data_IF_785416842959
#
_entry.id   IF_785416842959
#
_cell.length_a   1.000
_cell.length_b   1.000
_cell.length_c   1.000
_cell.angle_alpha   90.00
_cell.angle_beta   90.00
_cell.angle_gamma   90.00
#
_symmetry.space_group_name_H-M   'P 1'
#
loop_
_entity.id
_entity.type
_entity.pdbx_description
1 polymer ?
#
# COMPACT_ATOMS: atom_id res chain seq x y z
N UNK A 1 -17.39 14.91 1.03
CA UNK A 1 -18.25 16.50 1.18
C UNK A 1 -18.57 16.44 2.04
N UNK A 2 -17.92 17.23 3.44
CA UNK A 2 -18.83 17.86 4.56
C UNK A 2 -20.43 18.37 4.48
N UNK A 3 -20.53 18.91 3.07
CA UNK A 3 -21.43 19.42 2.89
C UNK A 3 -22.78 18.36 1.73
N UNK A 4 -22.15 17.77 1.19
CA UNK A 4 -23.00 16.59 0.60
C UNK A 4 -24.07 15.87 1.46
N UNK A 5 -24.87 15.44 0.93
CA UNK A 5 -26.41 14.74 1.85
C UNK A 5 -25.89 13.19 1.89
N UNK A 6 -25.67 13.06 3.51
CA UNK A 6 -25.26 11.98 4.47
C UNK A 6 -26.20 11.45 4.89
N UNK A 7 -26.22 10.30 5.02
CA UNK A 7 -27.22 9.52 5.83
C UNK A 7 -26.07 8.47 6.98
N UNK A 8 -26.14 9.25 7.83
CA UNK A 8 -25.57 8.34 9.11
C UNK A 8 -25.97 7.24 9.57
N UNK A 9 -25.38 6.64 9.41
CA UNK A 9 -25.74 4.85 9.74
C UNK A 9 -25.21 4.64 11.58
N UNK A 10 -24.32 5.12 11.91
CA UNK A 10 -23.86 4.86 13.43
C UNK A 10 -22.87 5.79 13.21
N UNK A 11 -22.69 6.16 15.10
CA UNK A 11 -21.07 6.51 15.36
C UNK A 11 -20.28 5.64 16.45
N UNK A 12 -18.79 5.70 16.03
CA UNK A 12 -18.29 5.09 17.13
C UNK A 12 -16.83 6.33 16.94
N UNK A 13 -15.84 5.60 18.01
CA UNK A 13 -14.75 6.37 18.31
C UNK A 13 -14.10 6.33 16.92
N UNK A 14 -13.36 7.97 16.62
CA UNK A 14 -12.52 8.25 15.70
C UNK A 14 -11.04 8.12 16.00
N UNK A 15 -10.75 6.96 15.70
CA UNK A 15 -9.57 5.99 16.31
C UNK A 15 -8.85 6.26 15.27
N UNK A 16 -8.72 6.30 13.97
CA UNK A 16 -7.60 6.57 12.65
C UNK A 16 -7.93 7.44 11.63
N UNK A 17 -7.97 8.55 11.25
CA UNK A 17 -8.67 9.57 10.62
C UNK A 17 -8.32 9.24 8.92
N UNK A 18 -9.00 9.93 8.24
CA UNK A 18 -9.44 9.61 6.79
C UNK A 18 -11.25 9.00 6.52
N UNK A 19 -11.27 8.82 5.35
CA UNK A 19 -12.34 8.59 5.04
C UNK A 19 -12.28 7.54 3.50
N UNK A 20 -13.14 6.07 3.99
CA UNK A 20 -12.91 5.56 2.25
C UNK A 20 -14.38 4.95 2.20
N UNK A 21 -14.73 4.39 1.00
CA UNK A 21 -15.96 3.45 0.71
C UNK A 21 -15.61 2.32 0.79
N UNK A 22 -16.56 1.38 0.59
CA UNK A 22 -15.95 0.26 0.37
C UNK A 22 -16.95 -0.78 0.31
N UNK A 23 -16.92 -2.26 -0.17
CA UNK A 23 -18.22 -3.33 0.09
C UNK A 23 -17.57 -3.70 1.57
N UNK A 24 -18.40 -4.30 2.22
CA UNK A 24 -19.00 -4.56 3.35
C UNK A 24 -17.78 -6.10 3.62
N UNK A 25 -16.97 -6.24 4.34
CA UNK A 25 -16.97 -7.61 4.44
C UNK A 25 -16.67 -7.87 6.21
N UNK A 26 -16.42 -9.45 6.59
CA UNK A 26 -16.64 -9.84 7.98
C UNK A 26 -15.77 -11.16 8.21
N UNK A 27 -14.59 -11.00 7.51
CA UNK A 27 -13.31 -11.55 7.81
C UNK A 27 -12.34 -11.05 6.90
N UNK A 28 -10.87 -11.70 7.21
CA UNK A 28 -10.04 -11.33 6.25
C UNK A 28 -9.48 -11.59 5.28
N UNK A 29 -9.74 -13.12 5.10
CA UNK A 29 -9.64 -13.66 4.12
C UNK A 29 -10.96 -13.20 2.48
N UNK A 30 -12.14 -12.61 2.97
CA UNK A 30 -13.07 -12.22 2.50
C UNK A 30 -12.58 -10.60 1.79
N UNK A 31 -11.99 -9.92 2.90
CA UNK A 31 -11.14 -8.65 2.66
C UNK A 31 -9.87 -8.90 1.45
N UNK A 32 -9.21 -10.19 1.50
CA UNK A 32 -8.05 -9.96 0.52
C UNK A 32 -8.64 -10.56 -0.91
N UNK A 33 -9.76 -11.55 -0.49
CA UNK A 33 -10.47 -11.88 -1.89
C UNK A 33 -10.95 -10.55 -2.98
N UNK A 34 -11.86 -10.21 -1.91
CA UNK A 34 -12.44 -8.26 -2.63
C UNK A 34 -11.33 -7.61 -3.17
N UNK A 35 -9.78 -7.53 -2.59
CA UNK A 35 -9.26 -6.35 -3.03
C UNK A 35 -8.28 -7.35 -4.17
N UNK A 36 -8.25 -8.63 -4.13
CA UNK A 36 -7.72 -9.22 -5.22
C UNK A 36 -8.36 -9.03 -6.41
N UNK A 37 -9.99 -8.72 -6.63
CA UNK A 37 -10.66 -8.54 -7.31
C UNK A 37 -10.45 -6.85 -7.92
N UNK A 38 -9.54 -6.16 -7.21
CA UNK A 38 -9.20 -4.63 -7.77
C UNK A 38 -10.90 -3.53 -6.87
N UNK A 39 -11.58 -4.71 -6.34
CA UNK A 39 -12.46 -3.55 -5.45
C UNK A 39 -12.31 -3.34 -3.68
N UNK A 40 -12.79 -1.84 -3.87
CA UNK A 40 -12.63 -1.52 -2.48
C UNK A 40 -13.26 -2.49 -1.17
N UNK A 41 -12.42 -2.50 -0.20
CA UNK A 41 -13.16 -3.39 0.95
C UNK A 41 -13.45 -2.30 1.81
N UNK A 42 -14.40 -2.54 2.92
CA UNK A 42 -14.15 -1.92 4.38
C UNK A 42 -14.42 -3.56 5.58
N UNK A 43 -13.37 -3.99 6.21
CA UNK A 43 -13.41 -5.01 7.50
C UNK A 43 -14.13 -4.71 8.03
N UNK A 44 -15.43 -4.89 8.77
CA UNK A 44 -16.05 -5.22 9.98
C UNK A 44 -15.72 -6.43 10.33
N UNK A 45 -15.43 -6.29 12.03
CA UNK A 45 -15.00 -6.98 12.87
C UNK A 45 -15.60 -6.54 14.27
N UNK A 46 -15.86 -7.41 15.19
CA UNK A 46 -16.53 -7.68 16.80
C UNK A 46 -15.15 -6.80 17.77
N UNK A 47 -13.90 -7.57 17.26
CA UNK A 47 -12.63 -7.06 17.64
C UNK A 47 -11.45 -7.69 16.62
N UNK A 48 -10.29 -6.88 16.50
CA UNK A 48 -9.44 -7.25 15.54
C UNK A 48 -8.38 -8.32 16.72
N UNK A 49 -7.94 -9.50 15.70
CA UNK A 49 -6.69 -10.27 16.33
C UNK A 49 -5.71 -10.20 15.17
N UNK A 50 -4.56 -10.37 16.07
CA UNK A 50 -3.16 -10.57 15.16
C UNK A 50 -3.42 -11.08 13.50
N UNK A 51 -4.38 -12.54 13.27
CA UNK A 51 -4.50 -12.54 12.41
C UNK A 51 -5.36 -11.81 11.27
N UNK A 52 -6.26 -11.04 11.66
CA UNK A 52 -6.74 -9.98 10.92
C UNK A 52 -5.89 -9.03 10.17
N UNK A 53 -4.60 -8.84 10.41
CA UNK A 53 -3.24 -7.60 9.89
C UNK A 53 -3.71 -8.18 8.03
N UNK A 54 -3.56 -9.14 7.89
CA UNK A 54 -3.45 -9.36 6.37
C UNK A 54 -4.84 -8.71 5.49
N UNK A 55 -5.88 -9.16 6.40
CA UNK A 55 -7.23 -8.39 5.76
C UNK A 55 -7.16 -6.78 6.37
N UNK A 56 -6.76 -6.64 7.31
CA UNK A 56 -6.54 -4.51 7.28
C UNK A 56 -5.65 -4.20 6.50
N UNK A 57 -4.50 -5.07 6.05
CA UNK A 57 -4.11 -4.27 4.45
C UNK A 57 -4.47 -4.72 3.34
N UNK A 58 -5.26 -5.36 3.14
CA UNK A 58 -6.44 -5.69 1.95
C UNK A 58 -7.26 -4.44 1.86
N UNK A 59 -8.22 -3.91 3.35
CA UNK A 59 -9.01 -2.91 3.41
C UNK A 59 -8.50 -1.58 2.98
N UNK A 60 -9.86 -0.87 2.92
CA UNK A 60 -9.38 0.37 2.90
C UNK A 60 -9.70 1.20 4.29
N UNK A 61 -10.64 0.73 4.57
CA UNK A 61 -11.14 0.91 6.60
C UNK A 61 -11.27 -0.11 6.96
N UNK A 62 -11.20 0.03 8.34
CA UNK A 62 -11.96 -0.45 9.76
C UNK A 62 -12.73 -0.13 10.50
N UNK A 63 -13.81 -0.84 10.53
CA UNK A 63 -14.94 -0.64 11.92
C UNK A 63 -15.01 -1.88 12.89
N UNK A 64 -14.45 -1.60 13.95
CA UNK A 64 -14.43 -2.52 15.19
C UNK A 64 -16.07 -2.35 16.19
N UNK A 65 -16.81 -3.34 16.42
CA UNK A 65 -18.15 -2.90 17.61
C UNK A 65 -17.42 -2.71 18.94
N UNK A 66 -16.72 -3.31 19.38
CA UNK A 66 -15.56 -3.12 20.59
C UNK A 66 -14.07 -2.55 20.26
N UNK A 67 -13.22 -2.26 21.32
CA UNK A 67 -12.70 -1.63 21.16
C UNK A 67 -11.91 0.20 21.09
N UNK A 68 -11.40 0.54 21.99
CA UNK A 68 -10.86 2.45 22.38
C UNK A 68 -9.89 2.27 21.38
N UNK A 69 -9.36 3.67 21.82
CA UNK A 69 -8.23 4.03 21.08
C UNK A 69 -6.64 3.23 21.37
N UNK A 70 -6.77 2.57 22.05
CA UNK A 70 -5.97 2.30 22.35
C UNK A 70 -5.92 0.36 21.83
N UNK A 71 -7.23 0.17 21.21
CA UNK A 71 -7.43 -1.35 21.17
C UNK A 71 -6.25 -1.14 19.80
N UNK A 72 -6.04 -2.94 19.16
CA UNK A 72 -5.39 -4.15 18.97
C UNK A 72 -5.58 -3.10 17.27
N UNK A 73 -6.90 -3.06 17.16
CA UNK A 73 -7.46 -2.33 15.33
C UNK A 73 -6.64 -0.66 15.54
N UNK A 74 -7.19 0.23 16.09
CA UNK A 74 -6.77 0.87 16.11
C UNK A 74 -5.48 1.58 16.27
N UNK A 75 -4.68 0.59 17.20
CA UNK A 75 -3.13 0.71 16.62
C UNK A 75 -2.42 0.59 15.74
N UNK A 76 -3.03 -0.12 15.09
CA UNK A 76 -2.50 -1.04 13.91
C UNK A 76 -2.97 -0.13 12.71
N UNK A 77 -4.32 0.79 12.38
CA UNK A 77 -4.73 1.03 11.75
C UNK A 77 -4.29 2.12 11.63
N UNK A 78 -4.00 3.44 12.61
CA UNK A 78 -2.63 4.17 12.68
C UNK A 78 -1.43 4.00 11.68
N UNK A 79 -0.86 2.87 12.42
CA UNK A 79 0.39 2.55 11.42
C UNK A 79 -0.02 2.01 10.33
N UNK A 80 -1.12 2.07 9.71
CA UNK A 80 -1.21 1.70 8.23
C UNK A 80 -1.36 2.92 7.46
N UNK A 81 -1.90 4.04 8.19
CA UNK A 81 -2.74 4.90 7.90
C UNK A 81 -4.02 4.80 7.08
N UNK A 82 -4.65 3.69 7.57
CA UNK A 82 -5.97 3.30 7.43
C UNK A 82 -7.01 3.92 8.59
N UNK A 83 -8.28 4.57 7.46
CA UNK A 83 -9.42 5.24 8.36
C UNK A 83 -9.86 3.66 9.23
N UNK A 84 -10.00 4.01 10.31
CA UNK A 84 -10.38 3.22 11.77
C UNK A 84 -11.78 3.97 11.91
N UNK A 85 -12.70 3.36 12.60
CA UNK A 85 -13.93 3.77 13.67
C UNK A 85 -13.81 2.41 14.72
N UNK A 86 -13.48 2.79 16.38
CA UNK A 86 -13.65 1.72 16.89
C UNK A 86 -14.73 2.09 17.80
N UNK A 87 -15.35 0.93 18.81
CA UNK A 87 -16.18 1.30 19.51
C UNK A 87 -17.58 1.00 19.00
N UNK A 88 -17.74 0.48 17.98
CA UNK A 88 -19.12 1.09 17.02
C UNK A 88 -20.40 0.54 17.99
N UNK A 89 -20.62 0.49 19.27
CA UNK A 89 -21.29 -0.72 20.18
C UNK A 89 -22.53 -0.81 19.63
N UNK A 90 -23.34 0.23 18.61
CA UNK A 90 -24.77 -0.15 17.84
C UNK A 90 -24.78 -1.17 17.30
N UNK A 91 -23.67 -1.49 16.12
CA UNK A 91 -23.55 -1.95 15.73
C UNK A 91 -23.32 -3.31 15.90
N UNK A 92 -24.55 -4.74 15.37
CA UNK A 92 -24.70 -6.02 15.67
C UNK A 92 -24.10 -6.89 14.82
N UNK A 93 -23.03 -7.58 14.69
CA UNK A 93 -22.29 -8.42 13.88
C UNK A 93 -23.19 -9.67 13.97
N UNK A 94 -23.67 -10.35 12.89
CA UNK A 94 -24.09 -11.68 12.57
C UNK A 94 -23.14 -12.29 11.91
N UNK A 95 -21.90 -13.11 12.10
CA UNK A 95 -20.61 -13.76 11.24
C UNK A 95 -21.80 -14.98 10.41
N UNK A 96 -22.87 -15.35 10.95
CA UNK A 96 -23.42 -16.96 10.52
C UNK A 96 -24.21 -16.13 8.88
N UNK A 97 -24.35 -15.16 9.21
CA UNK A 97 -25.43 -14.55 8.36
C UNK A 97 -24.63 -13.52 7.21
N UNK A 98 -23.70 -13.49 7.77
CA UNK A 98 -22.85 -12.35 6.98
C UNK A 98 -23.93 -10.99 6.90
N UNK A 99 -23.96 -10.53 8.04
CA UNK A 99 -25.01 -9.09 8.10
C UNK A 99 -24.32 -8.41 9.42
N UNK A 100 -24.85 -7.00 9.53
CA UNK A 100 -24.78 -6.14 10.10
C UNK A 100 -25.83 -5.82 10.20
N UNK A 101 -26.41 -5.58 11.64
CA UNK A 101 -27.25 -4.86 12.23
C UNK A 101 -27.02 -3.85 12.77
N UNK A 102 -27.85 -2.66 12.76
CA UNK A 102 -27.55 -1.32 13.62
C UNK A 102 -29.43 -0.84 14.06
N UNK A 103 -29.76 -0.76 15.32
CA UNK A 103 -30.80 -1.08 15.71
C UNK A 103 -31.84 0.08 15.32
N UNK A 104 -33.25 -0.27 14.35
CA UNK A 104 -34.04 0.88 13.79
C UNK A 104 -33.57 1.64 12.51
N UNK A 105 -32.63 0.24 11.82
CA UNK A 105 -32.08 0.89 10.79
C UNK A 105 -32.24 -0.62 9.59
N UNK A 106 -31.94 -0.75 8.50
CA UNK A 106 -32.13 -1.87 7.62
C UNK A 106 -31.08 -2.73 7.96
N UNK A 107 -31.01 -3.93 7.87
CA UNK A 107 -30.01 -4.90 7.64
C UNK A 107 -29.03 -5.06 6.63
N UNK A 108 -27.53 -4.55 6.56
CA UNK A 108 -26.89 -4.70 5.29
C UNK A 108 -25.67 -5.60 5.38
N UNK A 109 -25.52 -6.47 4.15
CA UNK A 109 -25.07 -7.87 3.83
C UNK A 109 -23.84 -7.26 3.46
N UNK A 110 -22.96 -8.66 3.25
CA UNK A 110 -21.40 -8.35 2.95
C UNK A 110 -21.49 -7.97 1.00
N UNK A 111 -20.80 -7.24 0.91
CA UNK A 111 -20.86 -6.64 -0.76
C UNK A 111 -21.25 -5.36 -0.52
N UNK A 112 -22.08 -5.08 0.66
CA UNK A 112 -23.24 -3.48 0.71
C UNK A 112 -22.09 -2.82 0.93
N UNK A 113 -22.75 -1.80 -0.01
CA UNK A 113 -21.63 -0.44 0.03
C UNK A 113 -21.78 0.72 0.99
N UNK A 114 -20.68 0.52 1.76
CA UNK A 114 -20.64 1.90 3.34
C UNK A 114 -19.48 2.96 3.01
N UNK A 115 -19.56 3.72 4.14
CA UNK A 115 -18.58 4.72 4.03
C UNK A 115 -17.95 4.98 4.88
N UNK A 116 -16.74 5.21 5.81
CA UNK A 116 -16.39 5.40 6.81
C UNK A 116 -15.51 6.76 7.09
N UNK A 117 -15.90 7.37 8.07
CA UNK A 117 -15.07 8.59 8.26
C UNK A 117 -14.22 8.38 9.51
N UNK A 118 -12.86 7.66 9.56
CA UNK A 118 -12.14 7.84 10.51
C UNK A 118 -12.15 8.78 11.48
N UNK A 119 -12.00 10.25 10.91
CA UNK A 119 -11.60 11.76 11.74
C UNK A 119 -12.98 11.93 12.39
N UNK A 120 -14.13 11.99 12.14
CA UNK A 120 -15.33 12.21 12.85
C UNK A 120 -15.62 10.78 13.84
N UNK A 121 -15.62 10.10 13.23
CA UNK A 121 -16.15 8.28 13.43
C UNK A 121 -17.47 8.10 13.19
N UNK A 122 -17.65 8.29 12.16
CA UNK A 122 -18.97 8.17 11.70
C UNK A 122 -18.85 7.07 10.34
N UNK A 123 -19.95 6.34 10.59
CA UNK A 123 -20.19 5.50 9.67
C UNK A 123 -21.76 5.80 8.59
N UNK A 124 -21.52 5.51 7.04
CA UNK A 124 -22.39 6.48 6.68
C UNK A 124 -22.75 4.96 5.69
N UNK A 125 -24.03 5.23 4.89
CA UNK A 125 -24.51 4.81 4.09
C UNK A 125 -24.49 4.90 2.83
N UNK A 126 -23.76 3.53 2.13
CA UNK A 126 -23.74 3.98 0.60
C UNK A 126 -22.58 4.63 0.55
N UNK A 127 -22.32 5.00 -0.93
CA UNK A 127 -21.12 6.07 -1.26
C UNK A 127 -21.23 7.75 -1.58
N UNK A 128 -21.43 8.48 -0.25
CA UNK A 128 -21.53 9.79 -0.73
C UNK A 128 -20.20 10.32 -1.26
N UNK A 129 -20.08 11.30 -2.17
CA UNK A 129 -19.38 12.39 -2.70
C UNK A 129 -18.00 12.00 -1.69
N UNK A 130 -17.31 12.18 -2.05
CA UNK A 130 -15.40 12.00 -1.59
C UNK A 130 -15.01 12.93 -2.34
N UNK A 131 -14.39 14.36 -1.27
CA UNK A 131 -13.84 14.78 -1.80
C UNK A 131 -11.92 14.76 -1.08
N UNK A 132 -11.11 15.04 -2.21
CA UNK A 132 -9.54 14.94 -1.76
C UNK A 132 -9.55 15.70 -0.96
N UNK A 133 -8.22 15.83 0.26
CA UNK A 133 -7.84 16.77 0.99
C UNK A 133 -7.49 17.91 0.09
N UNK A 134 -8.02 19.05 -0.71
CA UNK A 134 -7.22 20.10 -1.04
C UNK A 134 -6.05 20.80 0.00
N UNK A 135 -4.82 20.50 -0.57
CA UNK A 135 -4.11 21.41 -0.02
C UNK A 135 -3.61 22.88 -0.74
N UNK A 136 -4.96 23.50 0.07
CA UNK A 136 -6.05 24.97 -0.08
C UNK A 136 -6.08 25.86 0.98
N UNK A 137 -6.39 26.77 0.79
CA UNK A 137 -6.50 27.67 1.82
C UNK A 137 -6.11 27.63 2.89
N UNK A 138 -5.94 28.42 4.23
CA UNK A 138 -5.20 28.54 5.63
C UNK A 138 -4.44 27.15 5.46
N UNK A 139 -4.37 25.77 5.16
CA UNK A 139 -3.40 25.16 5.36
C UNK A 139 -2.28 25.52 3.79
N UNK A 140 -2.74 26.29 2.57
CA UNK A 140 -1.50 26.77 1.88
C UNK A 140 -1.12 27.74 2.36
N UNK A 141 -1.69 28.63 3.02
CA UNK A 141 -1.10 29.64 3.80
C UNK A 141 -0.26 29.43 4.50
N UNK A 142 -0.07 28.32 5.23
CA UNK A 142 0.68 28.39 6.54
C UNK A 142 1.89 27.78 5.96
N UNK A 143 1.78 27.13 4.89
CA UNK A 143 2.74 26.24 4.36
C UNK A 143 4.00 27.27 3.91
N UNK A 144 3.07 28.33 2.93
CA UNK A 144 3.70 29.38 2.87
C UNK A 144 4.20 29.92 3.27
N UNK A 145 3.74 30.48 4.95
CA UNK A 145 4.88 30.93 5.97
C UNK A 145 5.78 30.07 6.50
N UNK A 146 5.50 28.77 6.66
CA UNK A 146 6.42 27.82 6.59
C UNK A 146 7.85 27.71 5.47
N UNK A 147 7.36 28.21 4.25
CA UNK A 147 8.37 28.04 3.12
C UNK A 147 9.30 29.57 3.18
N UNK A 148 8.51 30.55 3.65
CA UNK A 148 9.13 31.81 3.60
C UNK A 148 10.00 31.55 4.70
N UNK A 149 9.93 31.07 5.85
CA UNK A 149 11.14 31.01 7.07
C UNK A 149 11.71 30.29 6.83
N UNK A 150 11.61 29.10 6.02
CA UNK A 150 12.88 27.84 6.17
C UNK A 150 13.95 28.28 5.36
N UNK A 151 14.97 27.97 6.14
CA UNK A 151 16.61 28.03 5.37
C UNK A 151 16.72 26.56 5.23
N UNK A 152 16.44 25.82 5.21
CA UNK A 152 16.74 24.62 5.04
C UNK A 152 15.73 24.02 3.20
N UNK A 153 16.68 23.34 2.49
CA UNK A 153 15.74 22.74 1.54
C UNK A 153 14.91 20.93 2.19
N UNK A 154 13.90 20.92 1.09
CA UNK A 154 13.03 19.89 1.71
C UNK A 154 12.69 19.13 0.29
N UNK A 155 12.96 17.92 0.51
CA UNK A 155 13.36 16.88 -0.58
C UNK A 155 12.95 15.63 -0.06
N UNK A 156 11.56 15.05 -1.23
CA UNK A 156 10.99 14.15 -0.93
C UNK A 156 11.88 12.46 -1.33
N UNK A 157 11.02 11.21 -0.48
CA UNK A 157 11.38 9.91 -1.59
C UNK A 157 10.40 9.71 -2.32
N UNK A 158 10.65 9.53 -3.73
CA UNK A 158 9.80 9.15 -4.40
C UNK A 158 10.75 8.17 -5.19
N UNK A 159 9.71 7.09 -5.90
CA UNK A 159 10.18 5.99 -6.53
C UNK A 159 9.48 5.48 -8.00
N UNK A 160 8.71 6.71 -8.18
CA UNK A 160 7.87 5.82 -9.33
C UNK A 160 7.30 7.40 -10.05
N UNK A 161 7.19 7.86 -11.11
CA UNK A 161 6.73 8.97 -11.51
C UNK A 161 5.68 9.33 -10.32
N UNK A 162 4.56 8.98 -10.14
CA UNK A 162 3.22 8.88 -9.42
C UNK A 162 3.69 9.69 -8.36
N UNK A 163 4.37 8.78 -7.28
CA UNK A 163 5.31 9.48 -6.13
C UNK A 163 5.88 11.07 -6.15
N UNK A 164 6.75 11.26 -7.97
CA UNK A 164 7.63 12.56 -7.78
C UNK A 164 6.35 13.38 -8.07
N UNK A 165 4.57 13.03 -8.57
CA UNK A 165 4.11 13.86 -8.53
C UNK A 165 3.23 14.53 -7.88
N UNK A 166 3.15 13.62 -6.71
CA UNK A 166 2.87 13.76 -5.45
C UNK A 166 3.54 14.65 -4.86
N UNK A 167 4.95 14.36 -4.77
CA UNK A 167 5.37 15.03 -4.15
C UNK A 167 5.87 16.91 -4.24
N UNK A 168 5.71 17.00 -6.00
CA UNK A 168 5.42 18.22 -6.20
C UNK A 168 4.29 18.78 -6.05
N UNK A 169 3.24 18.00 -5.79
CA UNK A 169 1.88 18.50 -5.54
C UNK A 169 2.22 19.30 -3.79
N UNK A 170 3.21 18.77 -2.91
CA UNK A 170 3.32 19.36 -1.73
C UNK A 170 4.46 20.17 -1.84
N UNK A 171 4.69 20.86 -2.60
CA UNK A 171 6.04 21.99 -2.94
C UNK A 171 7.49 21.24 -2.45
N UNK A 172 7.59 20.47 -2.91
CA UNK A 172 9.49 19.80 -2.57
C UNK A 172 10.65 20.28 -3.46
N UNK A 173 11.66 20.54 -2.96
CA UNK A 173 12.27 21.48 -3.53
C UNK A 173 13.76 20.45 -4.07
N UNK A 174 12.73 18.85 -5.00
CA UNK A 174 13.23 17.58 -5.01
C UNK A 174 13.29 16.78 -4.30
N UNK A 175 13.67 15.47 -4.94
CA UNK A 175 13.72 14.31 -4.58
C UNK A 175 15.21 14.36 -3.82
N UNK A 176 15.01 13.44 -2.90
CA UNK A 176 16.13 13.35 -1.73
C UNK A 176 16.62 11.43 -1.76
N UNK A 177 15.85 10.98 -2.54
CA UNK A 177 16.28 9.36 -2.61
C UNK A 177 14.64 8.90 -3.48
N UNK A 178 15.42 8.01 -4.53
CA UNK A 178 14.77 7.54 -5.68
C UNK A 178 15.75 5.83 -5.46
N UNK A 179 14.77 5.03 -5.12
CA UNK A 179 15.38 3.37 -4.83
C UNK A 179 14.87 2.67 -6.31
N UNK A 180 16.06 2.54 -6.96
CA UNK A 180 15.80 1.93 -8.47
C UNK A 180 15.35 0.44 -8.72
N UNK A 181 15.78 -0.19 -6.97
CA UNK A 181 15.03 -1.18 -7.02
C UNK A 181 13.55 -1.19 -6.82
N UNK A 182 12.62 -0.59 -6.85
CA UNK A 182 11.27 -0.21 -6.86
C UNK A 182 10.34 -0.10 -8.28
N UNK A 183 11.58 -0.01 -8.93
CA UNK A 183 11.12 -0.02 -10.51
C UNK A 183 10.59 -1.40 -11.35
N UNK A 184 11.52 -2.66 -10.59
CA UNK A 184 11.36 -3.86 -11.34
C UNK A 184 10.26 -4.70 -10.29
N UNK A 185 9.72 -4.29 -8.95
CA UNK A 185 8.73 -5.29 -8.50
C UNK A 185 7.32 -5.49 -9.34
N UNK A 186 6.92 -4.33 -10.69
CA UNK A 186 6.08 -5.22 -11.25
C UNK A 186 6.31 -6.30 -12.33
N UNK A 187 5.10 -7.21 -12.03
CA UNK A 187 5.35 -8.60 -12.52
C UNK A 187 6.09 -8.88 -13.36
N UNK A 188 6.08 -8.34 -14.70
CA UNK A 188 6.69 -8.14 -15.66
C UNK A 188 7.97 -7.84 -15.93
N UNK A 189 8.56 -7.16 -15.28
CA UNK A 189 9.50 -6.90 -14.68
C UNK A 189 10.61 -7.53 -14.19
N UNK A 190 9.74 -8.11 -12.89
CA UNK A 190 10.55 -8.83 -11.79
C UNK A 190 10.52 -10.03 -12.33
N UNK A 191 9.73 -10.52 -13.27
CA UNK A 191 10.54 -11.77 -14.39
C UNK A 191 11.82 -11.93 -14.94
N UNK A 192 12.10 -10.64 -15.62
CA UNK A 192 13.61 -10.57 -16.32
C UNK A 192 14.38 -10.40 -15.10
N UNK A 193 14.34 -9.85 -14.19
CA UNK A 193 15.08 -9.66 -12.85
C UNK A 193 15.86 -10.38 -12.53
N UNK A 194 14.39 -11.49 -12.55
CA UNK A 194 14.76 -13.51 -11.65
C UNK A 194 15.63 -13.77 -12.60
N UNK A 195 15.61 -13.84 -14.20
CA UNK A 195 16.32 -14.40 -15.39
C UNK A 195 17.49 -13.97 -15.20
N UNK A 196 17.96 -12.06 -14.89
CA UNK A 196 19.01 -12.12 -14.35
C UNK A 196 19.66 -12.49 -13.33
N UNK A 197 19.15 -12.50 -12.35
CA UNK A 197 19.62 -13.33 -11.57
C UNK A 197 19.98 -14.63 -11.45
N UNK A 198 19.53 -15.69 -11.97
CA UNK A 198 19.12 -16.86 -12.39
C UNK A 198 20.68 -17.33 -13.28
N UNK A 199 20.85 -16.29 -14.07
CA UNK A 199 21.82 -16.43 -14.89
C UNK A 199 23.53 -16.81 -14.81
N UNK A 200 23.99 -17.91 -15.47
CA UNK A 200 24.88 -18.50 -14.98
C UNK A 200 26.28 -17.73 -15.78
N UNK A 201 26.12 -17.45 -16.80
CA UNK A 201 26.93 -17.10 -17.91
C UNK A 201 26.89 -15.70 -18.08
N UNK A 202 28.62 -15.20 -18.44
CA UNK A 202 27.94 -13.23 -19.10
C UNK A 202 26.77 -12.81 -19.80
N UNK A 203 26.38 -13.77 -20.88
CA UNK A 203 25.84 -13.83 -22.11
C UNK A 203 24.23 -13.67 -21.69
N UNK A 204 23.90 -14.72 -21.35
CA UNK A 204 22.54 -14.73 -20.61
C UNK A 204 22.15 -13.23 -19.58
N UNK A 205 23.36 -13.29 -18.88
CA UNK A 205 23.18 -11.92 -18.06
C UNK A 205 22.88 -10.93 -18.71
N UNK A 206 23.85 -10.46 -19.60
CA UNK A 206 23.82 -9.65 -20.54
C UNK A 206 22.34 -9.07 -21.65
N UNK A 207 21.75 -10.41 -22.10
CA UNK A 207 20.51 -10.58 -22.33
C UNK A 207 19.22 -10.43 -21.69
N UNK A 208 19.58 -10.47 -20.22
CA UNK A 208 18.28 -9.99 -19.11
C UNK A 208 18.11 -8.58 -19.32
N UNK A 209 19.70 -8.24 -19.19
CA UNK A 209 20.17 -6.64 -18.55
C UNK A 209 19.70 -5.56 -19.86
N UNK A 210 20.17 -5.96 -21.20
CA UNK A 210 19.60 -5.69 -22.72
C UNK A 210 17.56 -5.26 -22.60
N UNK A 211 16.70 -6.18 -21.95
CA UNK A 211 15.24 -5.86 -21.54
C UNK A 211 15.18 -5.83 -20.69
N UNK A 212 16.33 -5.02 -19.51
CA UNK A 212 15.85 -4.15 -18.46
C UNK A 212 15.91 -2.70 -18.83
N UNK A 213 17.14 -2.86 -19.43
CA UNK A 213 17.66 -0.72 -19.75
C UNK A 213 16.46 -0.29 -20.20
N UNK A 214 16.01 -0.58 -21.45
CA UNK A 214 14.61 0.41 -21.70
C UNK A 214 13.21 0.78 -20.99
N UNK A 215 13.22 -0.14 -19.97
CA UNK A 215 12.22 -0.25 -18.97
C UNK A 215 12.77 1.17 -17.97
N UNK A 216 13.75 0.44 -17.60
CA UNK A 216 14.26 1.55 -16.85
C UNK A 216 15.09 3.09 -17.67
N UNK A 217 14.98 3.42 -18.23
CA UNK A 217 15.45 4.25 -19.30
C UNK A 217 13.76 5.09 -18.95
N UNK A 218 13.04 4.24 -19.42
CA UNK A 218 11.75 5.12 -19.79
C UNK A 218 11.34 6.06 -18.03
N UNK A 219 11.20 4.83 -17.06
CA UNK A 219 11.14 5.62 -15.94
C UNK A 219 12.09 6.73 -15.67
N UNK A 220 13.26 6.41 -16.01
CA UNK A 220 14.23 7.94 -15.48
C UNK A 220 13.67 9.20 -16.43
N UNK A 221 13.46 8.58 -17.72
CA UNK A 221 12.56 10.01 -18.81
C UNK A 221 11.79 10.60 -17.61
N UNK A 222 10.70 9.69 -18.00
CA UNK A 222 9.09 10.35 -17.07
C UNK A 222 9.54 11.09 -15.77
N UNK A 223 10.40 10.55 -15.03
CA UNK A 223 10.67 10.80 -13.70
C UNK A 223 11.71 12.83 -13.89
N UNK A 224 12.71 12.34 -14.18
CA UNK A 224 13.29 14.06 -14.90
C UNK A 224 12.57 15.29 -15.56
N UNK A 225 11.65 14.66 -16.68
CA UNK A 225 10.67 15.49 -17.27
C UNK A 225 10.18 15.97 -15.78
N UNK A 226 9.56 15.23 -14.91
CA UNK A 226 8.61 15.82 -13.85
C UNK A 226 9.41 16.60 -13.38
N UNK A 227 10.42 16.25 -12.43
CA UNK A 227 11.52 16.83 -11.53
C UNK A 227 12.39 18.22 -12.43
N UNK A 228 12.42 18.23 -14.03
CA UNK A 228 12.67 19.56 -14.61
C UNK A 228 13.62 20.45 -13.77
N UNK A 229 14.35 20.89 -13.47
CA UNK A 229 14.85 21.86 -12.87
C UNK A 229 15.15 21.92 -10.76
N UNK A 230 14.71 20.67 -10.70
CA UNK A 230 14.71 20.04 -9.35
C UNK A 230 15.84 19.20 -9.17
N UNK A 231 16.73 19.20 -8.21
CA UNK A 231 17.78 18.13 -8.24
C UNK A 231 17.38 16.32 -8.01
N UNK A 232 17.39 15.82 -8.20
CA UNK A 232 16.73 14.07 -8.12
C UNK A 232 18.29 12.96 -7.33
N UNK A 233 18.27 12.25 -6.21
CA UNK A 233 19.38 11.95 -6.07
C UNK A 233 18.45 10.82 -6.09
N UNK A 234 19.60 9.81 -7.20
CA UNK A 234 19.60 8.55 -7.69
C UNK A 234 20.27 7.27 -6.52
N UNK A 235 19.72 6.74 -5.29
CA UNK A 235 20.12 5.44 -5.33
C UNK A 235 20.84 4.16 -6.80
N UNK A 236 21.86 3.82 -7.03
CA UNK A 236 22.21 2.58 -7.59
C UNK A 236 21.81 1.26 -6.94
N UNK A 237 21.11 0.26 -7.73
CA UNK A 237 20.49 -0.83 -6.59
C UNK A 237 21.35 -1.46 -5.92
N UNK A 238 20.69 -1.16 -4.75
CA UNK A 238 21.18 -1.76 -3.56
C UNK A 238 20.85 -2.72 -2.90
N UNK A 239 20.00 -3.23 -3.27
CA UNK A 239 18.96 -4.61 -2.19
C UNK A 239 19.69 -5.63 -2.66
N UNK A 240 19.85 -6.90 -1.45
CA UNK A 240 20.34 -8.31 -1.89
C UNK A 240 19.39 -8.67 -2.41
N UNK A 241 19.97 -10.07 -3.14
CA UNK A 241 19.07 -10.44 -4.55
C UNK A 241 18.35 -11.34 -4.34
N UNK A 242 18.07 -11.95 -2.92
CA UNK A 242 17.14 -12.82 -2.31
C UNK A 242 15.80 -12.11 -2.53
N UNK A 243 15.58 -10.80 -2.12
CA UNK A 243 14.28 -10.05 -1.80
C UNK A 243 13.67 -9.81 -3.30
N UNK A 244 14.20 -10.19 -4.70
CA UNK A 244 13.48 -10.32 -5.67
C UNK A 244 13.24 -12.32 -5.79
N UNK A 245 13.32 -12.73 -4.83
CA UNK A 245 13.22 -14.42 -5.27
C UNK A 245 11.72 -14.59 -4.15
N UNK A 246 11.40 -15.44 -4.26
CA UNK A 246 10.14 -15.79 -4.17
C UNK A 246 10.50 -17.11 -2.40
N UNK A 247 9.95 -16.33 -1.34
CA UNK A 247 10.31 -17.09 -0.06
C UNK A 247 9.08 -18.30 0.07
N UNK A 248 8.03 -18.89 -0.43
CA UNK A 248 6.72 -19.90 -0.38
C UNK A 248 6.96 -20.91 -1.66
N UNK A 249 6.35 -21.75 -1.29
CA UNK A 249 6.43 -23.05 -2.33
C UNK A 249 6.17 -23.03 -3.36
N UNK A 250 4.60 -22.00 -3.49
CA UNK A 250 4.04 -21.83 -5.04
C UNK A 250 4.79 -21.17 -5.68
N UNK A 251 5.30 -20.15 -5.07
CA UNK A 251 6.05 -19.06 -6.03
C UNK A 251 7.74 -19.48 -6.35
N UNK A 252 8.18 -20.39 -5.34
CA UNK A 252 9.15 -21.37 -6.21
C UNK A 252 9.17 -22.12 -7.42
N UNK A 253 7.24 -22.32 -7.66
CA UNK A 253 7.32 -23.77 -8.22
C UNK A 253 7.05 -22.51 -9.71
N UNK A 254 6.29 -21.56 -9.55
CA UNK A 254 5.83 -20.77 -10.61
C UNK A 254 7.48 -19.93 -11.00
N UNK A 255 8.05 -19.74 -10.78
CA UNK A 255 9.51 -19.34 -11.31
C UNK A 255 10.55 -20.09 -11.69
N UNK A 256 10.44 -21.26 -11.02
CA UNK A 256 10.88 -22.76 -11.65
C UNK A 256 9.98 -22.82 -13.10
N UNK A 257 8.80 -22.82 -13.33
CA UNK A 257 8.48 -22.97 -14.49
C UNK A 257 8.46 -21.53 -15.67
N UNK A 258 8.29 -20.87 -15.10
CA UNK A 258 8.66 -18.79 -15.71
C UNK A 258 10.19 -19.08 -16.31
N UNK A 259 11.17 -20.03 -15.44
CA UNK A 259 12.38 -20.10 -16.23
C UNK A 259 12.91 -21.59 -16.77
N UNK A 260 11.77 -22.71 -16.75
CA UNK A 260 12.04 -23.53 -17.27
C UNK A 260 13.50 -24.29 -16.90
N UNK A 261 13.55 -24.11 -14.98
CA UNK A 261 14.17 -24.54 -14.26
C UNK A 261 13.82 -25.54 -13.70
N UNK A 262 14.55 -27.12 -12.93
CA UNK A 262 14.03 -27.80 -11.77
C UNK A 262 14.19 -26.95 -10.82
N UNK A 263 12.72 -27.63 -9.82
CA UNK A 263 12.64 -26.96 -8.28
C UNK A 263 13.41 -26.53 -7.87
N UNK A 264 14.03 -28.11 -7.71
CA UNK A 264 15.22 -28.08 -6.87
C UNK A 264 16.60 -27.53 -7.08
N UNK A 265 16.94 -26.78 -8.44
CA UNK A 265 18.07 -25.92 -8.85
C UNK A 265 17.59 -24.33 -8.64
N UNK A 266 16.37 -24.04 -8.30
CA UNK A 266 15.61 -22.76 -7.91
C UNK A 266 15.61 -22.69 -6.61
N UNK A 267 15.32 -23.72 -6.15
CA UNK A 267 15.47 -23.71 -4.46
C UNK A 267 17.22 -24.04 -4.22
N UNK A 268 17.75 -24.76 -4.40
CA UNK A 268 19.45 -24.21 -4.12
C UNK A 268 19.94 -22.96 -4.51
N UNK A 269 19.62 -22.09 -5.45
CA UNK A 269 20.19 -21.06 -6.08
C UNK A 269 19.66 -19.75 -4.75
N UNK A 270 18.33 -20.09 -4.48
CA UNK A 270 17.36 -19.25 -3.12
C UNK A 270 18.45 -19.29 -2.12
N UNK A 271 18.38 -20.65 -1.24
CA UNK A 271 19.41 -21.10 -0.69
C UNK A 271 20.48 -20.70 -0.56
N UNK A 272 21.50 -20.39 -1.88
CA UNK A 272 22.71 -19.90 -2.19
C UNK A 272 22.95 -18.04 -1.78
N UNK A 273 21.78 -17.59 -2.21
CA UNK A 273 21.91 -16.21 -1.66
C UNK A 273 21.25 -15.79 -0.78
N UNK A 274 20.33 -16.62 0.35
CA UNK A 274 19.78 -16.34 1.54
C UNK A 274 21.25 -15.61 2.90
N UNK A 275 20.72 -15.32 3.26
CA UNK A 275 22.04 -14.15 4.19
C UNK A 275 21.50 -14.18 5.40
N UNK A 276 22.33 -14.70 6.30
CA UNK A 276 22.69 -14.12 7.46
C UNK A 276 22.42 -12.88 8.01
N UNK A 277 22.97 -11.74 7.39
CA UNK A 277 22.96 -10.73 7.69
C UNK A 277 22.86 -9.35 6.55
N UNK A 278 21.69 -8.72 6.07
CA UNK A 278 20.87 -8.68 4.95
C UNK A 278 22.47 -7.34 4.69
N UNK A 279 22.56 -6.48 5.77
CA UNK A 279 24.06 -5.48 5.32
C UNK A 279 25.43 -6.15 4.58
N UNK A 280 25.66 -7.69 4.92
CA UNK A 280 26.77 -8.12 4.15
C UNK A 280 26.63 -8.93 2.90
N UNK A 281 24.91 -8.83 2.56
CA UNK A 281 25.25 -10.02 1.38
C UNK A 281 24.94 -9.05 0.07
N UNK A 282 24.97 -10.44 -0.90
CA UNK A 282 25.44 -10.15 -2.20
C UNK A 282 24.63 -9.06 -2.42
N UNK A 283 24.86 -7.96 -2.94
CA UNK A 283 24.07 -6.56 -3.58
C UNK A 283 24.41 -6.32 -4.94
N UNK A 284 23.82 -5.89 -5.83
CA UNK A 284 23.62 -5.42 -7.51
C UNK A 284 25.30 -4.79 -7.77
N UNK A 285 25.41 -3.34 -7.15
CA UNK A 285 26.22 -2.66 -6.90
C UNK A 285 28.10 -3.47 -6.36
N UNK A 286 27.72 -4.06 -5.00
CA UNK A 286 28.66 -4.45 -4.67
C UNK A 286 29.55 -6.11 -5.17
#
# INVERSE_FOLDING_TARGET
DPQAPREVLLQGIAASPGAAVGKLVFSSEAAQTVAAQGEPCILVRRETVPEDIRGMHAARAVITERGGMTSHAAVIARGLGLPCVAGATRLQLDPRNRALTVPGRKVFHEGDLITVDGSTGEVLVGAPEMVEPALGGAFATLMDWADAARDIGIRANADTPEDAAMAQRFGVDGIGLCRTEHMFFEPARLTVMREMIFAENPADRAAALDRLLPMQRADFIELFQMMQGQPVTIRLFDPPLHEFLPGDRDGIRALAEALDLPVSRVQARIESLQEFNPMLGMRGVR
#
